data_IF_195073724560
#
_entry.id   IF_195073724560
#
_cell.length_a   1.000
_cell.length_b   1.000
_cell.length_c   1.000
_cell.angle_alpha   90.00
_cell.angle_beta   90.00
_cell.angle_gamma   90.00
#
_symmetry.space_group_name_H-M   'P 1'
#
loop_
_entity.id
_entity.type
_entity.pdbx_description
1 polymer ?
#
# COMPACT_ATOMS: atom_id res chain seq x y z
N UNK A 1 1.40 -14.56 -15.59
CA UNK A 1 2.14 -13.78 -14.79
C UNK A 1 1.66 -13.01 -13.49
N UNK A 2 1.80 -14.02 -12.33
CA UNK A 2 1.62 -13.45 -11.03
C UNK A 2 1.65 -12.59 -10.90
N UNK A 3 0.96 -11.61 -9.88
CA UNK A 3 1.20 -10.09 -9.55
C UNK A 3 1.79 -9.82 -7.94
N UNK A 4 2.64 -9.30 -6.93
CA UNK A 4 3.35 -9.00 -5.89
C UNK A 4 2.57 -7.96 -5.80
N UNK A 5 1.75 -7.43 -4.69
CA UNK A 5 1.08 -6.50 -3.63
C UNK A 5 2.15 -6.48 -2.88
N UNK A 6 2.59 -4.88 -3.16
CA UNK A 6 2.88 -4.04 -1.93
C UNK A 6 2.20 -2.45 -1.58
N UNK A 7 1.54 -2.76 -0.18
CA UNK A 7 0.87 -1.73 -0.07
C UNK A 7 1.74 -0.41 1.37
N UNK A 8 2.22 0.39 1.52
CA UNK A 8 2.56 1.19 2.46
C UNK A 8 1.80 2.10 2.61
N UNK A 9 1.87 2.74 4.05
CA UNK A 9 1.06 3.70 4.61
C UNK A 9 2.29 4.71 5.51
N UNK A 10 1.80 6.04 5.53
CA UNK A 10 2.97 6.53 6.90
C UNK A 10 2.51 6.15 8.32
N UNK A 11 3.70 5.92 8.90
CA UNK A 11 3.51 5.51 10.31
C UNK A 11 2.59 6.18 11.16
N UNK A 12 2.39 7.92 11.01
CA UNK A 12 1.67 8.80 11.80
C UNK A 12 0.68 9.30 11.04
N UNK A 13 -0.23 10.10 11.67
CA UNK A 13 -1.34 10.41 11.36
C UNK A 13 -0.80 12.17 11.12
N UNK A 14 -0.05 12.25 11.65
CA UNK A 14 0.97 13.86 11.40
C UNK A 14 1.13 13.87 10.37
N UNK A 15 1.92 12.65 9.75
CA UNK A 15 2.77 12.04 8.57
C UNK A 15 1.94 12.31 7.24
N UNK A 16 0.45 12.15 7.82
CA UNK A 16 0.11 12.22 6.09
C UNK A 16 -1.43 13.38 6.09
N UNK A 17 -0.18 14.10 5.05
CA UNK A 17 -0.57 15.75 5.03
C UNK A 17 -2.00 15.70 4.09
N UNK A 18 -2.17 14.45 2.99
CA UNK A 18 -3.05 14.38 1.82
C UNK A 18 -4.14 13.87 2.87
N UNK A 19 -4.11 12.87 3.90
CA UNK A 19 -5.17 12.28 4.48
C UNK A 19 -6.03 13.14 5.47
N UNK A 20 -4.98 14.03 5.86
CA UNK A 20 -5.60 15.33 6.95
C UNK A 20 -6.49 16.09 5.75
N UNK A 21 -6.19 16.31 4.97
CA UNK A 21 -7.21 16.99 3.29
C UNK A 21 -8.40 16.83 2.93
N UNK A 22 -8.25 15.31 2.97
CA UNK A 22 -9.24 14.15 2.44
C UNK A 22 -10.48 15.04 3.89
N UNK A 23 -9.95 14.12 5.14
CA UNK A 23 -10.52 14.21 6.44
C UNK A 23 -11.10 15.73 6.54
N UNK A 24 -10.46 16.99 6.23
CA UNK A 24 -11.38 18.19 6.49
C UNK A 24 -12.13 18.38 5.55
N UNK A 25 -11.88 18.31 4.30
CA UNK A 25 -12.65 18.62 3.03
C UNK A 25 -14.49 17.42 3.27
N UNK A 26 -14.02 16.11 3.72
CA UNK A 26 -15.49 15.61 3.98
C UNK A 26 -16.42 16.03 5.34
N UNK A 27 -15.08 16.65 6.19
CA UNK A 27 -15.95 17.45 7.49
C UNK A 27 -16.47 18.79 6.67
N UNK A 28 -15.85 19.78 6.07
CA UNK A 28 -16.31 20.55 5.21
C UNK A 28 -17.73 20.09 4.65
N UNK A 29 -18.11 19.30 3.59
CA UNK A 29 -19.20 18.84 2.94
C UNK A 29 -20.18 17.56 3.99
N UNK A 30 -19.97 18.54 5.55
CA UNK A 30 -20.87 17.63 6.46
C UNK A 30 -20.80 15.97 6.81
N UNK A 31 -19.42 15.46 6.26
CA UNK A 31 -19.71 14.04 6.51
C UNK A 31 -18.80 13.85 7.55
N UNK A 32 -18.99 14.27 8.44
CA UNK A 32 -18.57 14.13 9.84
C UNK A 32 -18.16 12.81 10.67
N UNK A 33 -18.83 11.70 10.14
CA UNK A 33 -19.29 10.31 10.64
C UNK A 33 -17.78 9.66 10.05
N UNK A 34 -17.01 10.27 8.85
CA UNK A 34 -15.95 9.79 8.67
C UNK A 34 -14.61 10.95 9.14
N UNK A 35 -13.99 10.04 10.76
CA UNK A 35 -13.52 10.99 11.54
C UNK A 35 -12.09 11.05 10.88
N UNK A 36 -11.45 10.09 10.13
CA UNK A 36 -10.23 10.12 9.81
C UNK A 36 -9.68 8.95 8.29
N UNK A 37 -9.38 10.05 7.25
CA UNK A 37 -8.51 9.37 6.74
C UNK A 37 -7.10 9.43 5.88
N UNK A 38 -6.94 8.10 5.63
CA UNK A 38 -5.23 8.14 5.55
C UNK A 38 -5.26 7.64 3.84
N UNK A 39 -3.40 8.06 3.55
CA UNK A 39 -3.35 7.92 2.06
C UNK A 39 -2.40 6.79 1.80
N UNK A 40 -2.06 5.99 1.31
CA UNK A 40 -1.20 5.18 1.27
C UNK A 40 -0.51 5.03 -0.26
N UNK A 41 0.24 4.36 -0.73
CA UNK A 41 0.45 3.56 -1.48
C UNK A 41 0.40 2.55 -2.12
N UNK A 42 0.36 2.13 -3.70
CA UNK A 42 0.23 0.47 -3.57
C UNK A 42 1.09 0.37 -4.61
N UNK A 43 2.04 -0.53 -4.64
CA UNK A 43 2.88 -0.92 -5.86
C UNK A 43 2.39 -2.58 -6.01
N UNK A 44 2.11 -2.75 -7.22
CA UNK A 44 2.06 -3.83 -8.48
C UNK A 44 3.23 -4.47 -9.44
N UNK A 45 3.70 -5.48 -8.70
CA UNK A 45 5.00 -6.10 -9.20
C UNK A 45 4.67 -7.10 -10.03
N UNK A 46 4.31 -7.35 -11.74
CA UNK A 46 4.26 -8.15 -12.31
C UNK A 46 5.68 -9.20 -12.55
N UNK A 47 5.30 -10.15 -12.34
CA UNK A 47 6.38 -11.51 -12.16
C UNK A 47 6.76 -12.36 -13.62
N UNK A 48 7.86 -12.19 -13.75
CA UNK A 48 7.96 -13.27 -15.33
C UNK A 48 8.92 -14.81 -14.23
N UNK A 49 7.26 -15.54 -14.14
CA UNK A 49 8.36 -16.53 -13.68
C UNK A 49 7.41 -16.86 -11.79
N UNK A 50 7.61 -18.10 -11.75
CA UNK A 50 7.03 -18.42 -10.03
C UNK A 50 7.19 -17.53 -9.00
N UNK A 51 6.27 -17.83 -8.17
CA UNK A 51 6.65 -16.57 -6.89
C UNK A 51 7.37 -17.67 -5.95
N UNK A 52 8.61 -17.73 -5.49
CA UNK A 52 8.72 -18.41 -4.49
C UNK A 52 9.15 -17.66 -2.85
N UNK A 53 9.59 -18.34 -1.72
CA UNK A 53 10.12 -17.92 -0.52
C UNK A 53 11.18 -16.43 -0.99
N UNK A 54 11.90 -17.31 -1.57
CA UNK A 54 13.47 -16.35 -2.39
C UNK A 54 12.83 -15.44 -2.69
N UNK A 55 12.51 -14.82 -3.73
CA UNK A 55 11.89 -14.02 -4.67
C UNK A 55 10.81 -13.15 -3.49
N UNK A 56 9.84 -14.04 -2.34
CA UNK A 56 9.49 -13.19 -1.39
C UNK A 56 10.41 -11.93 -0.07
N UNK A 57 11.04 -12.70 0.08
CA UNK A 57 12.27 -12.08 0.75
C UNK A 57 13.00 -11.25 -0.35
N UNK A 58 13.15 -10.96 -1.54
CA UNK A 58 13.84 -10.40 -1.88
C UNK A 58 12.84 -9.07 -2.46
N UNK A 59 11.45 -9.22 -2.31
CA UNK A 59 10.43 -7.87 -2.66
C UNK A 59 10.47 -7.58 -1.17
N UNK A 60 10.24 -8.28 -0.16
CA UNK A 60 10.60 -7.91 1.59
C UNK A 60 11.43 -6.67 1.98
N UNK A 61 13.15 -6.64 1.14
CA UNK A 61 14.19 -6.58 1.33
C UNK A 61 13.53 -4.79 0.38
N UNK A 62 12.93 -5.00 -0.73
CA UNK A 62 12.88 -4.36 -1.42
C UNK A 62 12.02 -2.92 -1.61
N UNK A 63 10.81 -3.29 -0.72
CA UNK A 63 10.09 -2.79 0.06
C UNK A 63 10.38 -1.63 1.18
N UNK A 64 10.96 -2.49 1.66
CA UNK A 64 11.85 -1.12 3.19
C UNK A 64 12.76 -0.60 2.62
N UNK A 65 13.55 -1.18 1.01
CA UNK A 65 14.77 -0.05 1.04
C UNK A 65 14.07 1.14 -0.30
N UNK A 66 13.18 0.44 -1.20
CA UNK A 66 12.89 1.36 -2.24
C UNK A 66 11.55 1.88 -2.17
N UNK A 67 10.58 0.56 -1.83
CA UNK A 67 8.60 1.32 -1.48
C UNK A 67 8.48 2.34 -0.38
N UNK A 68 9.26 2.02 0.57
CA UNK A 68 8.61 3.29 1.61
C UNK A 68 10.10 3.84 2.11
N UNK A 69 9.62 4.54 2.87
CA UNK A 69 10.86 5.73 3.49
C UNK A 69 10.47 5.17 4.92
N UNK A 70 11.43 4.45 5.11
CA UNK A 70 11.32 3.60 6.42
C UNK A 70 11.07 4.42 7.87
N UNK A 71 11.47 5.84 7.73
CA UNK A 71 11.45 6.96 8.56
C UNK A 71 10.20 7.31 8.95
N UNK A 72 9.29 7.55 7.99
CA UNK A 72 8.13 7.77 8.41
C UNK A 72 7.17 7.18 7.03
N UNK A 73 7.20 6.18 7.26
CA UNK A 73 6.32 4.93 6.19
C UNK A 73 6.47 3.18 6.64
N UNK A 74 5.33 2.75 6.96
CA UNK A 74 5.57 1.43 6.99
C UNK A 74 4.93 0.23 5.87
N UNK A 75 5.40 -0.68 5.48
CA UNK A 75 4.95 -1.97 4.50
C UNK A 75 3.95 -2.20 5.77
N UNK A 76 2.99 -2.16 5.25
CA UNK A 76 1.69 -3.18 5.65
C UNK A 76 1.28 -4.33 5.29
N UNK A 77 1.51 -4.61 4.08
CA UNK A 77 1.07 -6.18 3.63
C UNK A 77 2.17 -6.25 2.12
N UNK A 78 2.33 -7.41 1.94
CA UNK A 78 2.54 -7.85 0.72
C UNK A 78 2.23 -9.35 0.71
N UNK A 79 1.22 -8.92 -0.81
CA UNK A 79 0.29 -10.39 -0.92
C UNK A 79 0.90 -10.81 -2.67
N UNK A 80 -0.10 -11.81 -2.91
CA UNK A 80 0.40 -12.38 -4.43
C UNK A 80 -0.87 -12.69 -5.01
N UNK A 81 -1.06 -12.22 -6.23
CA UNK A 81 -2.41 -11.99 -6.94
C UNK A 81 -2.25 -12.82 -8.14
N UNK A 82 -2.68 -14.45 -8.38
CA UNK A 82 -2.94 -15.36 -9.28
C UNK A 82 -3.21 -14.85 -10.59
N UNK A 83 -2.99 -14.72 -11.58
CA UNK A 83 -3.92 -14.55 -12.94
C UNK A 83 -5.32 -14.91 -13.28
N UNK A 84 -5.76 -16.00 -12.34
CA UNK A 84 -7.06 -16.68 -12.33
C UNK A 84 -7.59 -15.58 -11.81
N UNK A 85 -7.12 -15.29 -10.73
CA UNK A 85 -7.86 -14.33 -9.38
C UNK A 85 -8.27 -12.74 -10.13
N UNK A 86 -7.78 -12.46 -11.34
CA UNK A 86 -7.48 -10.98 -11.62
C UNK A 86 -9.03 -11.26 -12.55
N UNK A 87 -8.95 -12.21 -13.37
CA UNK A 87 -9.84 -12.75 -14.55
C UNK A 87 -11.47 -12.32 -14.11
N UNK A 88 -11.50 -12.49 -12.66
CA UNK A 88 -12.81 -12.34 -12.01
C UNK A 88 -13.21 -10.97 -11.91
N UNK A 89 -12.24 -10.13 -11.71
CA UNK A 89 -12.59 -8.56 -11.30
C UNK A 89 -14.03 -7.87 -12.37
#
# INVERSE_FOLDING_TARGET
MPTIVVEVMPKAVLLDPQGKAVTGALHRLGKSQFAEVRIGKRFELTVDGPVDDALLSEVQTLADDMFSNSVIEDVVSISVLEPAVQDQA
#
